data_IF_393910208488
#
_entry.id   IF_393910208488
#
_cell.length_a   1.000
_cell.length_b   1.000
_cell.length_c   1.000
_cell.angle_alpha   90.00
_cell.angle_beta   90.00
_cell.angle_gamma   90.00
#
_symmetry.space_group_name_H-M   'P 1'
#
loop_
_entity.id
_entity.type
_entity.pdbx_description
1 polymer ?
#
# COMPACT_ATOMS: atom_id res chain seq x y z
N UNK A 1 -19.24 -4.34 -9.78
CA UNK A 1 -18.25 -5.13 -9.95
C UNK A 1 -16.94 -4.69 -9.54
N UNK A 2 -16.38 -3.62 -9.89
CA UNK A 2 -15.13 -2.96 -9.73
C UNK A 2 -14.75 -2.97 -8.06
N UNK A 3 -16.00 -2.31 -7.48
CA UNK A 3 -16.10 -2.46 -5.51
C UNK A 3 -15.85 -3.61 -4.70
N UNK A 4 -16.46 -4.92 -5.79
CA UNK A 4 -16.14 -6.28 -5.17
C UNK A 4 -14.73 -6.48 -4.71
N UNK A 5 -14.68 -6.09 -6.17
CA UNK A 5 -12.99 -6.94 -6.85
C UNK A 5 -12.07 -5.75 -5.92
N UNK A 6 -11.88 -5.25 -5.68
CA UNK A 6 -11.33 -3.79 -4.67
C UNK A 6 -10.94 -4.62 -3.64
N UNK A 7 -12.80 -4.77 -2.66
CA UNK A 7 -13.07 -5.28 -1.62
C UNK A 7 -12.18 -6.54 -1.34
N UNK A 8 -11.98 -7.65 -2.60
CA UNK A 8 -11.20 -8.90 -2.02
C UNK A 8 -9.78 -8.73 -2.49
N UNK A 9 -9.72 -7.92 -3.25
CA UNK A 9 -7.89 -7.28 -3.40
C UNK A 9 -7.15 -7.18 -2.03
N UNK A 10 -8.41 -5.92 -1.35
CA UNK A 10 -7.76 -5.61 0.00
C UNK A 10 -7.63 -6.91 1.05
N UNK A 11 -8.97 -7.69 1.12
CA UNK A 11 -9.11 -8.82 2.26
C UNK A 11 -7.45 -9.96 1.88
N UNK A 12 -7.60 -9.89 0.33
CA UNK A 12 -6.44 -11.15 0.06
C UNK A 12 -5.13 -10.42 0.60
N UNK A 13 -4.44 -8.84 0.31
CA UNK A 13 -4.09 -8.54 0.94
C UNK A 13 -3.28 -8.67 1.84
N UNK A 14 -4.49 -8.14 3.01
CA UNK A 14 -4.69 -8.26 4.47
C UNK A 14 -3.90 -9.26 5.19
N UNK A 15 -4.11 -10.55 4.58
CA UNK A 15 -4.39 -12.13 4.92
C UNK A 15 -2.73 -12.14 4.70
N UNK A 16 -2.16 -11.39 3.55
CA UNK A 16 -0.73 -11.86 3.16
C UNK A 16 0.08 -11.14 4.11
N UNK A 17 0.00 -9.52 4.30
CA UNK A 17 0.22 -8.83 5.26
C UNK A 17 0.70 -9.23 6.61
N UNK A 18 -0.46 -10.30 6.65
CA UNK A 18 -1.17 -10.71 8.43
C UNK A 18 -0.01 -12.08 8.47
N UNK A 19 -0.22 -12.40 7.61
CA UNK A 19 0.52 -14.16 7.43
C UNK A 19 2.11 -13.70 7.19
N UNK A 20 2.70 -12.68 6.37
CA UNK A 20 3.84 -12.33 6.32
C UNK A 20 4.67 -11.55 7.55
N UNK A 21 3.93 -10.66 7.79
CA UNK A 21 3.82 -10.02 9.47
C UNK A 21 4.17 -10.72 10.18
N UNK A 22 3.39 -11.88 11.13
CA UNK A 22 3.19 -13.24 11.73
C UNK A 22 5.00 -13.99 11.34
N UNK A 23 5.22 -14.32 10.38
CA UNK A 23 6.35 -15.14 9.37
C UNK A 23 7.30 -14.34 9.92
N UNK A 24 7.55 -12.95 9.57
CA UNK A 24 8.72 -11.97 10.08
C UNK A 24 9.07 -11.75 11.58
N UNK A 25 7.34 -12.03 12.40
CA UNK A 25 8.18 -11.67 14.06
C UNK A 25 8.40 -12.68 14.60
N UNK A 26 7.99 -13.68 14.14
CA UNK A 26 8.20 -15.20 14.99
C UNK A 26 9.67 -15.73 14.22
N UNK A 27 9.51 -15.42 13.29
CA UNK A 27 10.32 -16.17 12.54
C UNK A 27 11.66 -15.76 11.35
N UNK A 28 12.03 -14.32 12.06
CA UNK A 28 12.86 -13.62 11.19
C UNK A 28 13.74 -14.40 10.90
N UNK A 29 14.40 -15.49 11.49
CA UNK A 29 16.26 -16.33 11.14
C UNK A 29 15.72 -16.99 9.64
N UNK A 30 14.42 -17.71 9.88
CA UNK A 30 14.44 -18.61 8.65
C UNK A 30 14.18 -17.83 7.89
N UNK A 31 13.33 -16.62 7.64
CA UNK A 31 12.79 -15.55 6.45
C UNK A 31 14.83 -15.30 5.86
N UNK A 32 15.73 -15.02 6.97
CA UNK A 32 16.77 -14.66 6.16
C UNK A 32 17.27 -15.68 5.53
N UNK A 33 16.93 -17.12 5.99
CA UNK A 33 17.60 -18.65 5.06
C UNK A 33 16.85 -18.69 3.81
N UNK A 34 15.77 -18.31 4.01
CA UNK A 34 14.83 -18.70 2.97
C UNK A 34 15.44 -17.48 1.57
N UNK A 35 15.88 -16.78 1.79
CA UNK A 35 16.27 -15.67 1.12
C UNK A 35 18.03 -15.41 1.15
N UNK A 36 18.65 -16.50 1.42
CA UNK A 36 20.00 -16.74 0.99
C UNK A 36 20.34 -15.77 1.87
N UNK A 37 20.64 -14.94 2.98
CA UNK A 37 21.16 -13.78 3.66
C UNK A 37 21.91 -14.49 4.43
N UNK A 38 23.06 -14.57 4.16
CA UNK A 38 24.33 -15.30 5.68
C UNK A 38 24.86 -14.64 6.63
N UNK A 39 24.53 -14.65 7.52
CA UNK A 39 25.67 -14.04 8.56
C UNK A 39 25.02 -12.90 8.75
N UNK A 40 23.49 -12.63 8.94
CA UNK A 40 23.07 -10.96 9.03
C UNK A 40 23.86 -11.18 10.63
N UNK A 41 23.81 -9.57 11.04
CA UNK A 41 23.85 -9.30 12.38
C UNK A 41 22.54 -9.05 13.28
N UNK A 42 22.39 -10.05 14.50
CA UNK A 42 21.20 -10.37 14.87
C UNK A 42 19.90 -8.51 15.20
N UNK A 43 20.72 -7.10 14.86
CA UNK A 43 20.28 -6.28 15.16
C UNK A 43 19.12 -5.96 13.30
N UNK A 44 19.49 -6.54 12.52
CA UNK A 44 19.11 -7.12 11.63
C UNK A 44 17.88 -7.78 11.52
N UNK A 45 17.75 -9.21 12.18
CA UNK A 45 16.79 -9.60 12.53
C UNK A 45 15.61 -9.02 13.76
N UNK A 46 16.05 -8.14 14.31
CA UNK A 46 15.19 -7.31 15.03
C UNK A 46 14.74 -6.36 14.08
N UNK A 47 15.10 -5.69 13.39
CA UNK A 47 14.26 -4.53 12.31
C UNK A 47 13.46 -5.25 11.43
N UNK A 48 13.63 -6.86 10.85
CA UNK A 48 13.13 -7.74 10.14
C UNK A 48 11.89 -7.74 11.31
N UNK A 49 11.97 -8.29 12.37
CA UNK A 49 10.43 -8.66 13.04
C UNK A 49 9.91 -6.96 13.74
N UNK A 50 10.65 -5.78 13.77
CA UNK A 50 9.69 -4.53 13.80
C UNK A 50 9.32 -4.44 12.47
N UNK A 51 9.25 -4.72 11.14
CA UNK A 51 9.04 -4.61 10.35
C UNK A 51 7.78 -5.43 10.18
N UNK A 52 7.46 -6.81 10.42
CA UNK A 52 6.53 -7.22 10.51
C UNK A 52 5.71 -6.92 11.03
N UNK A 53 5.73 -5.94 12.56
CA UNK A 53 4.74 -5.81 13.49
C UNK A 53 4.51 -4.61 12.53
N UNK A 54 5.03 -3.71 11.77
CA UNK A 54 4.20 -2.83 10.78
C UNK A 54 3.09 -3.41 9.89
N UNK A 55 3.28 -4.97 9.48
CA UNK A 55 2.64 -5.24 8.23
C UNK A 55 1.75 -5.72 8.88
N UNK A 56 1.70 -6.69 10.07
CA UNK A 56 0.73 -6.91 10.82
C UNK A 56 -0.43 -5.93 11.04
N UNK A 57 0.10 -4.42 11.94
CA UNK A 57 -1.07 -3.57 11.96
C UNK A 57 -1.42 -2.78 10.74
N UNK A 58 -0.81 -2.90 9.68
CA UNK A 58 -1.37 -2.28 8.03
C UNK A 58 -2.37 -3.54 7.75
N UNK A 59 -2.35 -4.55 7.93
CA UNK A 59 -3.11 -5.78 7.64
C UNK A 59 -4.65 -5.82 8.48
N UNK A 60 -4.90 -4.89 9.60
CA UNK A 60 -5.61 -4.74 10.46
C UNK A 60 -6.79 -3.49 9.39
N UNK A 61 -5.93 -2.78 8.97
CA UNK A 61 -6.30 -1.53 8.34
C UNK A 61 -6.88 -1.73 7.29
N UNK A 62 -6.16 -2.88 6.49
CA UNK A 62 -6.86 -3.04 5.63
C UNK A 62 -8.40 -3.88 5.53
N UNK A 63 -8.30 -4.84 6.37
CA UNK A 63 -9.28 -5.27 7.22
C UNK A 63 -10.56 -4.18 7.23
N UNK A 64 -10.20 -3.41 7.95
CA UNK A 64 -10.81 -1.72 8.01
C UNK A 64 -11.50 -1.39 6.62
N UNK A 65 -10.63 -1.10 6.06
CA UNK A 65 -11.34 -0.65 4.66
C UNK A 65 -11.47 -1.62 4.00
N UNK A 66 -11.82 -2.84 4.03
CA UNK A 66 -12.43 -3.58 2.80
C UNK A 66 -14.04 -3.72 3.05
N UNK A 67 -13.93 -2.96 4.69
CA UNK A 67 -15.72 -3.19 4.61
C UNK A 67 -16.42 -2.07 4.21
N UNK A 68 -15.73 -0.73 4.09
CA UNK A 68 -16.10 0.37 2.84
C UNK A 68 -14.74 0.93 2.43
N UNK A 69 -14.69 0.47 0.96
CA UNK A 69 -13.27 0.77 0.33
C UNK A 69 -13.73 2.76 -0.47
N UNK A 70 -14.99 2.83 -0.72
CA UNK A 70 -15.01 4.55 -0.52
C UNK A 70 -14.53 5.24 -0.18
N UNK A 71 -14.65 5.10 1.31
CA UNK A 71 -15.29 5.75 2.67
C UNK A 71 -13.18 5.96 3.14
N UNK A 72 -12.79 4.71 2.88
CA UNK A 72 -11.27 4.34 3.16
C UNK A 72 -10.53 4.17 1.92
N UNK A 73 -10.24 5.27 0.85
CA UNK A 73 -9.50 5.26 -0.17
C UNK A 73 -8.03 5.57 0.32
N UNK A 74 -7.86 6.31 1.64
CA UNK A 74 -6.62 6.79 1.84
C UNK A 74 -5.37 5.30 2.02
N UNK A 75 -6.59 3.99 2.65
CA UNK A 75 -5.92 2.78 2.86
C UNK A 75 -5.60 2.23 1.49
N UNK A 76 -6.25 2.73 0.29
CA UNK A 76 -5.98 2.42 -1.08
C UNK A 76 -4.43 3.22 -1.33
N UNK A 77 -4.84 4.03 -1.36
CA UNK A 77 -3.42 5.00 -1.54
C UNK A 77 -2.15 4.83 -0.71
N UNK A 78 -2.53 4.54 0.33
CA UNK A 78 -1.02 3.92 1.19
C UNK A 78 -0.29 2.32 0.41
N UNK A 79 -1.24 1.69 0.24
CA UNK A 79 -1.29 0.56 -0.76
C UNK A 79 -0.50 0.72 -1.62
N UNK A 80 -0.85 1.80 -2.48
CA UNK A 80 -0.26 2.06 -4.14
C UNK A 80 1.27 2.51 -3.55
N UNK A 81 1.34 3.58 -2.35
CA UNK A 81 2.52 3.91 -2.16
C UNK A 81 3.91 3.45 -1.77
N UNK A 82 2.77 2.65 -0.94
CA UNK A 82 4.49 1.38 -0.04
C UNK A 82 4.55 0.11 -1.52
N UNK A 83 4.13 -0.33 -2.32
CA UNK A 83 4.18 -0.92 -3.24
C UNK A 83 4.96 -0.23 -4.41
N UNK A 84 5.04 0.96 -4.50
CA UNK A 84 6.10 1.97 -5.16
C UNK A 84 7.02 1.94 -4.44
N UNK A 85 7.28 2.32 -3.16
CA UNK A 85 8.58 2.16 -2.38
C UNK A 85 9.30 1.12 -2.11
N UNK A 86 8.61 -0.01 -2.80
CA UNK A 86 8.98 -1.63 -2.73
C UNK A 86 9.54 -1.56 -3.54
N UNK A 87 9.04 -1.28 -5.31
CA UNK A 87 9.54 -1.23 -6.13
C UNK A 87 10.87 -0.41 -6.06
N UNK A 88 10.88 1.00 -6.32
CA UNK A 88 11.86 1.43 -6.09
C UNK A 88 13.07 1.09 -5.24
N UNK A 89 12.73 0.95 -3.85
CA UNK A 89 14.22 0.71 -2.95
C UNK A 89 14.31 -1.08 -3.74
N UNK A 90 13.99 -1.96 -4.30
CA UNK A 90 14.47 -3.21 -4.58
C UNK A 90 15.12 -3.06 -5.82
N UNK A 91 14.79 -2.12 -6.97
CA UNK A 91 15.40 -1.95 -8.41
C UNK A 91 16.65 -0.57 -7.79
N UNK A 92 16.61 -0.09 -7.17
CA UNK A 92 17.64 0.80 -6.15
C UNK A 92 18.95 -0.29 -5.50
N UNK A 93 18.34 -1.11 -4.73
CA UNK A 93 19.03 -2.36 -4.21
C UNK A 93 19.77 -3.36 -5.47
N UNK A 94 19.07 -3.37 -6.07
CA UNK A 94 19.34 -4.22 -7.75
C UNK A 94 20.77 -3.57 -8.48
N UNK A 95 20.26 -2.53 -8.91
CA UNK A 95 21.04 -1.61 -9.33
C UNK A 95 22.47 -1.24 -8.81
N UNK A 96 22.60 -1.11 -7.03
CA UNK A 96 23.20 -1.06 -6.54
C UNK A 96 24.28 -2.27 -5.74
N UNK A 97 23.61 -3.69 -6.48
CA UNK A 97 24.60 -4.91 -6.11
C UNK A 97 24.34 -5.40 -4.84
N UNK A 98 23.62 -4.22 -4.35
CA UNK A 98 23.90 -4.89 -2.85
C UNK A 98 22.53 -6.12 -2.34
N UNK A 99 21.39 -6.31 -3.04
CA UNK A 99 21.04 -7.45 -3.55
C UNK A 99 21.07 -7.95 -4.79
N UNK A 100 20.26 -9.72 -4.38
CA UNK A 100 20.91 -10.07 -5.80
C UNK A 100 19.01 -10.33 -5.85
N UNK A 101 18.80 -10.66 -7.74
CA UNK A 101 17.91 -10.82 -7.56
C UNK A 101 16.84 -11.87 -7.06
N UNK A 102 17.74 -13.41 -6.66
CA UNK A 102 16.79 -14.38 -6.05
C UNK A 102 16.39 -14.02 -4.26
N UNK A 103 16.87 -12.31 -3.69
CA UNK A 103 16.62 -11.75 -2.88
C UNK A 103 15.91 -10.52 -2.97
N UNK A 104 15.88 -9.72 -3.74
CA UNK A 104 14.94 -8.91 -4.01
C UNK A 104 14.03 -9.07 -5.15
N UNK A 105 14.02 -9.90 -6.07
CA UNK A 105 13.26 -10.18 -7.10
C UNK A 105 11.86 -10.68 -7.13
N UNK A 106 11.41 -11.47 -5.71
CA UNK A 106 10.09 -12.15 -5.39
C UNK A 106 9.70 -10.45 -4.78
N UNK A 107 10.34 -9.88 -4.11
CA UNK A 107 9.26 -8.46 -3.30
C UNK A 107 9.07 -7.45 -4.43
N UNK A 108 9.60 -7.46 -5.35
CA UNK A 108 9.53 -6.30 -6.32
C UNK A 108 8.54 -6.83 -7.46
N UNK A 109 8.76 -7.89 -7.81
CA UNK A 109 7.03 -8.63 -8.52
C UNK A 109 5.86 -8.92 -7.87
N UNK A 110 6.06 -9.32 -6.65
CA UNK A 110 4.84 -9.29 -5.81
C UNK A 110 4.32 -7.34 -5.45
N UNK A 111 5.09 -6.83 -5.11
CA UNK A 111 5.12 -5.55 -5.13
C UNK A 111 4.35 -4.54 -6.16
N UNK A 112 4.90 -5.14 -7.93
CA UNK A 112 4.44 -4.64 -9.08
C UNK A 112 3.26 -5.03 -9.23
N UNK A 113 2.85 -6.24 -9.23
CA UNK A 113 1.17 -6.67 -8.94
C UNK A 113 0.37 -6.26 -8.01
N UNK A 114 0.54 -5.83 -7.12
CA UNK A 114 -0.20 -5.13 -5.98
C UNK A 114 -0.39 -3.77 -6.51
N UNK A 115 0.57 -3.22 -6.50
CA UNK A 115 0.26 -1.55 -7.12
C UNK A 115 -0.09 -1.95 -8.56
N UNK A 116 0.17 -2.52 -8.99
CA UNK A 116 -0.76 -2.39 -10.36
C UNK A 116 -1.90 -2.48 -10.22
N UNK A 117 -2.45 -3.60 -9.44
CA UNK A 117 -3.70 -3.81 -8.76
C UNK A 117 -4.56 -3.22 -8.37
N UNK A 118 -4.23 -1.99 -7.31
CA UNK A 118 -4.52 -1.28 -6.54
C UNK A 118 -4.78 0.36 -7.74
N UNK A 119 -3.86 0.49 -8.68
CA UNK A 119 -4.25 1.53 -9.37
C UNK A 119 -5.54 1.27 -10.31
N UNK A 120 -5.27 -0.05 -10.71
CA UNK A 120 -6.46 -0.41 -11.79
C UNK A 120 -7.96 -0.46 -11.39
N UNK A 121 -7.84 -1.09 -10.16
CA UNK A 121 -9.05 -0.77 -9.04
C UNK A 121 -9.40 0.46 -8.41
N UNK A 122 -8.26 1.66 -9.11
CA UNK A 122 -8.40 2.90 -7.87
C UNK A 122 -10.06 3.28 -8.10
N UNK A 123 -10.52 3.39 -7.45
CA UNK A 123 -11.79 4.34 -7.43
C UNK A 123 -11.89 5.81 -7.57
N UNK A 124 -11.38 6.16 -8.55
CA UNK A 124 -11.50 7.55 -9.39
C UNK A 124 -12.93 8.04 -9.30
N UNK A 125 -13.14 8.80 -8.39
CA UNK A 125 -14.45 9.00 -8.34
C UNK A 125 -14.01 9.75 -9.81
N UNK A 126 -15.36 9.94 -10.07
CA UNK A 126 -15.80 10.63 -11.47
C UNK A 126 -15.50 11.88 -11.02
N UNK A 127 -14.35 12.80 -11.78
CA UNK A 127 -14.40 14.33 -11.30
C UNK A 127 -15.71 14.87 -11.32
N UNK A 128 -16.03 15.28 -11.16
CA UNK A 128 -17.55 16.41 -10.74
C UNK A 128 -16.82 17.74 -11.79
N UNK A 129 -16.67 16.96 -13.14
CA UNK A 129 -16.41 17.92 -14.68
C UNK A 129 -18.07 18.49 -14.66
N UNK A 130 -18.55 19.77 -14.34
CA UNK A 130 -19.51 20.37 -14.57
C UNK A 130 -20.67 20.45 -13.68
N UNK A 131 -20.57 21.41 -13.47
CA UNK A 131 -22.12 22.84 -13.49
C UNK A 131 -21.64 24.08 -12.63
N UNK A 132 -20.71 25.09 -12.74
CA UNK A 132 -21.33 26.38 -13.67
C UNK A 132 -22.54 26.26 -12.93
N UNK A 133 -22.92 26.68 -12.04
CA UNK A 133 -23.63 28.15 -11.32
C UNK A 133 -22.16 28.98 -11.54
N UNK A 134 -22.41 29.64 -12.34
CA UNK A 134 -22.87 30.97 -13.18
C UNK A 134 -23.99 31.73 -12.44
N UNK A 135 -23.40 33.01 -12.00
CA UNK A 135 -23.78 33.93 -11.74
C UNK A 135 -25.43 34.31 -10.99
N UNK A 136 -25.20 35.10 -9.82
CA UNK A 136 -26.00 35.81 -9.15
C UNK A 136 -24.91 37.11 -8.40
N UNK A 137 -25.00 37.89 -9.65
CA UNK A 137 -24.47 38.97 -9.09
C UNK A 137 -25.71 39.40 -8.30
N UNK A 138 -25.36 39.96 -7.13
CA UNK A 138 -26.30 40.86 -6.16
C UNK A 138 -26.10 42.34 -6.28
N UNK A 139 -26.78 43.05 -6.96
CA UNK A 139 -27.30 44.01 -7.05
C UNK A 139 -27.62 44.57 -5.78
N UNK A 140 -26.27 45.72 -5.02
CA UNK A 140 -26.57 46.92 -3.82
C UNK A 140 -27.92 47.61 -4.62
N UNK A 141 -28.93 47.06 -3.73
CA UNK A 141 -29.35 48.22 -3.83
C UNK A 141 -29.50 49.30 -2.70
N UNK A 142 -29.38 50.76 -2.52
CA UNK A 142 -29.32 51.84 -2.05
C UNK A 142 -29.95 51.68 -0.82
N UNK A 143 -30.19 51.77 0.65
CA UNK A 143 -30.98 51.91 1.34
C UNK A 143 -31.09 53.26 2.03
N UNK A 144 -32.25 54.21 1.53
CA UNK A 144 -32.47 55.59 2.12
C UNK A 144 -32.40 55.83 3.08
N UNK A 145 -32.07 56.41 3.91
CA UNK A 145 -32.33 57.14 5.33
C UNK A 145 -32.17 58.63 5.19
#
# INVERSE_FOLDING_TARGET
MKLTLLRNLLLLDAVVFFLLGALLIFLPKQVEFAFHFKDLPDGVSYIIGLWGCALATMALGYVVASTNPIRHVVWVQVGIARGAFELVLGFVCLARGTATFQQAGFGIVVAGLITLGYLLLYPRQPRLVRKAEDGSSTPIQPKSV
#
